data_IF_079597595977
#
_entry.id   IF_079597595977
#
_cell.length_a   1.000
_cell.length_b   1.000
_cell.length_c   1.000
_cell.angle_alpha   90.00
_cell.angle_beta   90.00
_cell.angle_gamma   90.00
#
_symmetry.space_group_name_H-M   'P 1'
#
loop_
_entity.id
_entity.type
_entity.pdbx_description
1 polymer ?
#
# COMPACT_ATOMS: atom_id res chain seq x y z
N UNK A 1 30.06 -39.33 57.93
CA UNK A 1 31.11 -38.96 57.31
C UNK A 1 30.72 -39.56 55.65
N UNK A 2 30.73 -38.41 54.84
CA UNK A 2 30.41 -37.50 54.16
C UNK A 2 29.64 -37.10 53.57
N UNK A 3 29.29 -35.37 53.44
CA UNK A 3 27.93 -34.86 53.02
C UNK A 3 28.84 -35.11 51.24
N UNK A 4 27.97 -35.04 50.07
CA UNK A 4 28.42 -33.93 49.08
C UNK A 4 27.00 -34.15 48.03
N UNK A 5 26.40 -32.64 48.57
CA UNK A 5 25.30 -31.91 47.69
C UNK A 5 25.52 -31.29 46.58
N UNK A 6 24.96 -32.08 45.25
CA UNK A 6 25.16 -31.13 44.33
C UNK A 6 24.09 -30.29 43.50
N UNK A 7 23.90 -29.25 44.24
CA UNK A 7 23.07 -27.92 43.93
C UNK A 7 23.49 -27.79 42.49
N UNK A 8 22.67 -27.70 41.66
CA UNK A 8 22.44 -27.40 39.96
C UNK A 8 20.83 -26.13 40.20
N UNK A 9 21.78 -24.97 39.48
CA UNK A 9 20.34 -23.50 39.41
C UNK A 9 19.76 -23.64 38.70
N UNK A 10 18.44 -22.69 39.35
CA UNK A 10 17.43 -22.83 38.25
C UNK A 10 17.47 -21.88 37.24
N UNK A 11 18.04 -22.15 36.11
CA UNK A 11 18.12 -21.32 34.97
C UNK A 11 16.52 -20.54 34.56
N UNK A 12 16.14 -19.63 35.36
CA UNK A 12 15.32 -18.27 34.46
C UNK A 12 15.12 -18.62 32.95
N UNK A 13 13.90 -19.10 33.49
CA UNK A 13 12.80 -18.52 31.77
C UNK A 13 12.77 -17.71 31.16
N UNK A 14 13.59 -17.47 30.19
CA UNK A 14 13.38 -16.03 29.34
C UNK A 14 12.05 -15.94 29.17
N UNK A 15 11.52 -15.07 29.49
CA UNK A 15 10.30 -14.56 28.67
C UNK A 15 10.43 -13.98 27.14
N UNK A 16 9.71 -14.81 26.54
CA UNK A 16 9.79 -15.17 24.67
C UNK A 16 9.24 -13.44 25.14
N UNK A 17 10.26 -12.45 25.14
CA UNK A 17 9.52 -11.21 24.25
C UNK A 17 9.14 -11.59 22.86
N UNK A 18 7.79 -11.71 22.64
CA UNK A 18 7.29 -11.85 21.10
C UNK A 18 7.45 -10.89 20.39
N UNK A 19 7.96 -10.78 18.94
CA UNK A 19 8.34 -9.30 18.14
C UNK A 19 7.05 -9.03 18.27
N UNK A 20 6.99 -7.55 18.48
CA UNK A 20 6.37 -6.34 18.59
C UNK A 20 5.20 -6.53 17.17
N UNK A 21 3.96 -7.28 17.20
CA UNK A 21 2.94 -7.68 15.89
C UNK A 21 3.47 -6.23 14.56
N UNK A 22 4.00 -7.00 13.67
CA UNK A 22 4.12 -5.74 12.80
C UNK A 22 2.41 -5.61 12.36
N UNK A 23 1.82 -4.39 12.74
CA UNK A 23 0.56 -4.26 12.30
C UNK A 23 0.45 -4.76 10.23
N UNK A 24 0.31 -5.63 9.32
CA UNK A 24 0.06 -5.43 8.11
C UNK A 24 -1.36 -5.32 8.26
N UNK A 25 -1.66 -3.76 8.17
CA UNK A 25 -3.20 -3.43 7.84
C UNK A 25 -3.03 -3.27 6.14
N UNK A 26 -4.12 -4.26 5.82
CA UNK A 26 -3.77 -4.49 4.56
C UNK A 26 -4.65 -3.51 4.26
N UNK A 27 -3.94 -2.69 3.10
CA UNK A 27 -5.03 -1.25 2.25
C UNK A 27 -5.39 -1.90 1.27
N UNK A 28 -6.69 -1.97 0.58
CA UNK A 28 -7.40 -1.78 -1.16
C UNK A 28 -6.82 -0.23 -1.13
N UNK A 29 -6.14 -0.43 -2.18
CA UNK A 29 -5.56 0.40 -3.22
C UNK A 29 -6.01 0.48 -4.69
N UNK A 30 -6.34 1.21 -5.14
CA UNK A 30 -6.16 1.31 -6.40
C UNK A 30 -6.21 2.53 -7.08
N UNK A 31 -5.84 2.91 -8.39
CA UNK A 31 -5.57 3.80 -8.99
C UNK A 31 -6.24 3.80 -10.43
N UNK A 32 -7.49 4.39 -11.11
CA UNK A 32 -7.90 4.23 -12.02
C UNK A 32 -7.38 5.67 -13.15
N UNK A 33 -7.09 5.06 -14.19
CA UNK A 33 -6.56 6.50 -15.48
C UNK A 33 -7.23 5.70 -16.77
N UNK A 34 -7.41 6.31 -17.49
CA UNK A 34 -7.69 6.94 -18.94
C UNK A 34 -7.41 7.53 -20.20
N UNK A 35 -6.61 6.61 -20.78
CA UNK A 35 -6.01 7.10 -21.82
C UNK A 35 -5.85 7.93 -22.96
N UNK A 36 -5.98 9.12 -23.12
CA UNK A 36 -6.85 10.16 -23.97
C UNK A 36 -6.25 9.94 -25.75
N UNK A 37 -4.90 9.96 -25.35
CA UNK A 37 -3.96 10.08 -26.64
C UNK A 37 -2.91 9.12 -26.64
N UNK A 38 -2.53 8.19 -27.11
CA UNK A 38 -1.48 7.68 -27.64
C UNK A 38 -1.06 6.97 -28.98
N UNK A 39 0.69 7.20 -29.09
CA UNK A 39 0.79 6.43 -30.72
C UNK A 39 0.50 5.22 -30.53
N UNK A 40 0.27 4.46 -30.01
CA UNK A 40 -0.30 3.31 -30.06
C UNK A 40 -1.92 3.31 -29.54
N UNK A 41 -2.92 3.02 -30.48
CA UNK A 41 -4.50 3.23 -30.31
C UNK A 41 -4.74 1.56 -29.69
N UNK A 42 -4.37 0.60 -29.13
CA UNK A 42 -4.82 -0.30 -28.66
C UNK A 42 -4.81 -0.07 -27.10
N UNK A 43 -3.81 1.11 -26.84
CA UNK A 43 -4.11 1.26 -25.63
C UNK A 43 -4.78 2.63 -25.08
N UNK A 44 -6.02 2.68 -25.61
CA UNK A 44 -6.92 4.14 -25.60
C UNK A 44 -8.02 3.41 -24.63
N UNK A 45 -8.31 3.93 -23.64
CA UNK A 45 -9.81 3.73 -22.65
C UNK A 45 -8.67 3.86 -21.63
N UNK A 46 -9.94 3.21 -20.46
CA UNK A 46 -9.39 3.04 -19.00
C UNK A 46 -9.13 1.76 -18.80
N UNK A 47 -8.22 2.31 -17.90
CA UNK A 47 -7.25 1.34 -16.68
C UNK A 47 -7.24 1.13 -15.63
N UNK A 48 -7.22 0.57 -14.93
CA UNK A 48 -7.64 -0.04 -13.49
C UNK A 48 -6.27 -0.65 -12.59
N UNK A 49 -5.89 -0.12 -11.48
CA UNK A 49 -4.48 -0.96 -11.17
C UNK A 49 -4.84 -0.96 -9.69
N UNK A 50 -5.12 -2.38 -8.89
CA UNK A 50 -4.88 -2.36 -7.94
C UNK A 50 -3.98 -2.32 -7.16
N UNK A 51 -3.19 -1.35 -7.07
CA UNK A 51 -1.66 -1.62 -6.38
C UNK A 51 -1.63 0.46 -5.93
N UNK A 52 -1.02 0.67 -5.00
CA UNK A 52 -0.47 2.21 -4.41
C UNK A 52 0.58 2.27 -5.37
N UNK A 53 1.43 1.73 -5.55
CA UNK A 53 2.11 2.08 -6.62
C UNK A 53 1.92 1.55 -7.98
N UNK A 54 2.27 2.45 -8.77
CA UNK A 54 2.44 1.67 -10.63
C UNK A 54 3.60 3.09 -11.21
N UNK A 55 4.59 1.91 -11.78
CA UNK A 55 5.25 2.62 -12.75
C UNK A 55 4.72 2.82 -14.24
N UNK A 56 4.88 3.84 -15.18
CA UNK A 56 4.56 4.21 -16.44
C UNK A 56 5.90 3.91 -17.39
N UNK A 57 6.55 3.62 -18.30
CA UNK A 57 7.25 3.37 -18.91
C UNK A 57 7.39 2.65 -20.29
N UNK A 58 7.99 2.47 -21.16
CA UNK A 58 8.01 1.42 -22.40
C UNK A 58 8.78 0.16 -21.94
N UNK A 59 9.05 0.61 -20.79
CA UNK A 59 10.04 -1.02 -20.07
C UNK A 59 9.12 -2.58 -19.86
N UNK A 60 9.28 -3.01 -20.19
CA UNK A 60 8.67 -4.59 -19.68
C UNK A 60 8.88 -5.04 -17.95
N UNK A 61 9.39 -4.19 -17.34
CA UNK A 61 9.54 -4.30 -15.85
C UNK A 61 8.32 -3.06 -15.33
N UNK A 62 7.81 -2.41 -16.16
CA UNK A 62 6.51 -1.30 -15.53
C UNK A 62 5.62 -1.93 -15.14
N UNK A 63 4.54 -1.21 -14.36
CA UNK A 63 3.18 -2.16 -14.31
C UNK A 63 2.07 -1.10 -15.36
N UNK A 64 2.45 -0.51 -16.06
CA UNK A 64 1.96 -0.14 -16.97
C UNK A 64 2.70 0.37 -18.34
N UNK A 65 2.83 -0.97 -19.50
CA UNK A 65 3.60 -0.41 -20.68
C UNK A 65 3.20 0.26 -21.50
N UNK A 66 3.27 1.13 -22.05
CA UNK A 66 3.11 1.98 -23.27
C UNK A 66 3.84 2.16 -23.97
N UNK A 67 3.72 1.66 -25.49
CA UNK A 67 4.37 1.88 -26.96
C UNK A 67 4.57 3.01 -27.42
N UNK A 68 5.16 3.91 -26.62
CA UNK A 68 5.79 5.15 -27.19
C UNK A 68 7.35 5.33 -27.07
N UNK A 69 7.73 5.59 -28.44
CA UNK A 69 9.05 6.41 -28.64
C UNK A 69 10.07 7.55 -27.98
N UNK A 70 9.05 8.23 -27.32
CA UNK A 70 9.38 9.24 -26.58
C UNK A 70 10.00 9.15 -25.44
N UNK A 71 9.31 8.04 -24.68
CA UNK A 71 9.22 7.58 -23.59
C UNK A 71 10.45 6.79 -23.08
N UNK A 72 10.29 6.56 -21.91
CA UNK A 72 11.77 5.60 -20.96
C UNK A 72 11.01 4.90 -20.85
N UNK A 73 11.82 3.73 -20.47
CA UNK A 73 11.19 2.35 -19.88
C UNK A 73 10.94 2.68 -18.62
N UNK A 74 11.14 3.02 -17.91
CA UNK A 74 10.48 3.46 -16.53
C UNK A 74 10.20 5.08 -16.97
N UNK A 75 9.81 6.01 -16.98
CA UNK A 75 9.29 7.47 -17.15
C UNK A 75 8.85 8.01 -16.15
N UNK A 76 7.43 7.08 -15.71
CA UNK A 76 6.70 7.94 -14.49
C UNK A 76 6.45 7.65 -13.45
N UNK A 77 6.08 7.59 -12.73
CA UNK A 77 5.84 6.68 -11.34
C UNK A 77 4.43 7.26 -10.29
N UNK A 78 3.31 6.61 -10.29
CA UNK A 78 2.48 7.11 -9.62
C UNK A 78 2.47 6.24 -8.32
N UNK A 79 2.40 7.05 -7.22
CA UNK A 79 2.19 6.25 -6.23
C UNK A 79 1.06 6.65 -4.89
N UNK A 80 0.56 6.31 -3.88
CA UNK A 80 -0.65 6.95 -3.21
C UNK A 80 -0.08 6.71 -1.78
N UNK A 81 -0.07 7.96 -0.87
CA UNK A 81 0.73 8.13 -0.11
C UNK A 81 -0.12 8.95 1.21
N UNK A 82 -0.18 8.52 2.08
CA UNK A 82 -1.22 9.51 2.88
C UNK A 82 -2.71 9.90 2.39
N UNK A 83 -3.29 9.00 1.24
CA UNK A 83 -4.38 8.94 0.64
C UNK A 83 -4.20 10.31 -0.68
N UNK A 84 -2.85 10.23 -0.49
CA UNK A 84 -2.75 11.54 -2.03
C UNK A 84 -2.14 10.46 -3.02
N UNK A 85 -2.97 10.33 -4.08
CA UNK A 85 -1.94 10.41 -5.49
C UNK A 85 -0.88 11.54 -5.68
N UNK A 86 0.57 11.04 -5.98
CA UNK A 86 1.54 11.78 -6.47
C UNK A 86 2.33 10.97 -7.39
N UNK A 87 2.26 12.10 -8.98
CA UNK A 87 3.42 11.69 -9.57
C UNK A 87 4.57 12.27 -9.74
N UNK A 88 6.05 11.65 -10.07
CA UNK A 88 7.47 11.61 -10.04
C UNK A 88 7.68 11.71 -11.42
N UNK A 89 8.60 11.83 -11.76
CA UNK A 89 9.24 11.38 -12.98
C UNK A 89 10.37 10.13 -12.57
N UNK A 90 10.95 9.51 -12.84
CA UNK A 90 11.96 8.55 -12.87
C UNK A 90 13.22 8.68 -12.67
N UNK A 91 13.96 8.13 -12.22
CA UNK A 91 15.86 8.46 -12.63
C UNK A 91 15.53 8.47 -13.82
N UNK A 92 15.12 7.95 -14.76
CA UNK A 92 15.67 7.49 -16.31
C UNK A 92 14.94 9.03 -17.29
N UNK A 93 14.06 9.55 -16.38
CA UNK A 93 13.49 10.88 -16.88
C UNK A 93 13.34 12.26 -16.36
N UNK A 94 13.52 13.27 -16.69
CA UNK A 94 13.77 13.88 -16.19
C UNK A 94 12.33 15.00 -15.61
N UNK A 95 11.35 14.78 -16.44
CA UNK A 95 10.21 15.75 -16.78
C UNK A 95 9.08 14.99 -17.12
N UNK A 96 7.74 15.53 -16.81
CA UNK A 96 6.61 14.94 -17.02
C UNK A 96 5.37 16.63 -17.11
N UNK A 97 4.67 16.30 -17.83
CA UNK A 97 3.47 17.71 -18.11
C UNK A 97 2.46 17.44 -17.20
N UNK A 98 1.83 18.02 -16.12
CA UNK A 98 0.35 17.75 -15.35
C UNK A 98 -0.44 19.62 -15.94
N UNK A 99 -1.34 18.68 -16.31
CA UNK A 99 -2.73 20.21 -17.00
C UNK A 99 -1.85 20.82 -18.19
N UNK A 100 -1.43 20.44 -18.70
CA UNK A 100 -0.23 21.15 -19.48
C UNK A 100 0.97 22.08 -19.19
N UNK A 101 1.09 21.63 -17.87
CA UNK A 101 2.06 22.16 -17.13
C UNK A 101 3.13 21.72 -17.21
N UNK A 102 4.57 21.85 -17.65
CA UNK A 102 5.76 21.20 -17.18
C UNK A 102 6.44 21.08 -15.65
N UNK A 103 6.55 20.02 -14.90
CA UNK A 103 6.71 19.79 -13.76
C UNK A 103 8.06 18.88 -13.86
N UNK A 104 8.67 19.13 -12.67
CA UNK A 104 10.01 18.69 -12.25
C UNK A 104 9.66 18.16 -10.75
N UNK A 105 10.45 16.74 -10.47
CA UNK A 105 10.04 16.65 -9.32
C UNK A 105 8.96 15.63 -8.82
N UNK A 106 7.99 15.97 -7.70
CA UNK A 106 6.89 15.13 -6.92
C UNK A 106 5.99 15.81 -7.21
N UNK A 107 4.77 15.53 -7.74
CA UNK A 107 3.57 16.65 -7.81
C UNK A 107 2.56 15.80 -7.17
N UNK A 108 1.69 16.53 -6.26
CA UNK A 108 0.50 15.77 -5.68
C UNK A 108 -0.94 15.57 -7.27
N UNK A 109 -1.43 15.15 -7.49
CA UNK A 109 -2.77 14.88 -8.29
C UNK A 109 -4.04 14.67 -7.91
N UNK A 110 -4.79 14.95 -8.34
CA UNK A 110 -6.10 14.90 -8.20
C UNK A 110 -6.98 14.49 -9.66
N UNK A 111 -8.30 13.98 -9.08
CA UNK A 111 -9.37 13.03 -9.98
C UNK A 111 -9.66 14.36 -10.83
N UNK A 112 -9.30 13.87 -12.16
CA UNK A 112 -9.50 15.08 -13.41
C UNK A 112 -8.41 15.68 -13.79
N UNK A 113 -6.86 15.63 -13.33
CA UNK A 113 -5.80 16.04 -13.66
C UNK A 113 -5.50 15.13 -14.85
N UNK A 114 -4.60 15.37 -16.04
CA UNK A 114 -4.14 15.29 -17.50
C UNK A 114 -2.58 15.10 -17.15
N UNK A 115 -2.02 14.23 -17.43
CA UNK A 115 -0.57 13.61 -17.21
C UNK A 115 -0.07 13.56 -18.98
N UNK A 116 1.16 14.27 -19.53
CA UNK A 116 1.30 13.60 -20.90
C UNK A 116 2.90 13.59 -20.01
N UNK A 117 3.36 12.28 -21.30
CA UNK A 117 4.57 11.90 -20.89
C UNK A 117 4.80 11.32 -22.77
N UNK A 118 6.08 11.74 -23.01
CA UNK A 118 5.99 12.08 -24.85
C UNK A 118 4.86 12.77 -25.79
N UNK A 119 4.34 11.14 -26.22
CA UNK A 119 3.02 11.28 -26.89
C UNK A 119 1.82 10.93 -26.57
N UNK A 120 2.06 10.24 -25.34
CA UNK A 120 0.90 9.39 -24.46
C UNK A 120 0.72 11.07 -23.71
N UNK A 121 -1.43 10.82 -23.65
CA UNK A 121 -1.71 11.69 -22.75
C UNK A 121 -2.39 10.85 -21.70
N UNK A 122 -2.42 10.99 -20.57
CA UNK A 122 -3.84 10.36 -19.94
C UNK A 122 -4.50 11.63 -18.63
N UNK A 123 -5.74 10.91 -18.58
CA UNK A 123 -6.19 11.28 -16.98
C UNK A 123 -6.64 10.37 -15.71
N UNK A 124 -6.23 11.20 -14.44
CA UNK A 124 -6.92 10.49 -13.56
C UNK A 124 -7.90 10.77 -13.08
N UNK A 125 -9.00 9.07 -12.97
CA UNK A 125 -10.27 9.00 -13.15
C UNK A 125 -10.56 8.96 -11.64
N UNK A 126 -9.74 8.15 -10.93
CA UNK A 126 -10.03 7.78 -9.60
C UNK A 126 -8.62 7.23 -8.97
N UNK A 127 -8.77 7.28 -7.67
CA UNK A 127 -8.13 6.94 -7.01
C UNK A 127 -8.21 6.33 -5.03
N UNK A 128 -7.86 5.23 -4.82
CA UNK A 128 -8.51 5.24 -3.43
C UNK A 128 -7.11 4.04 -2.50
N UNK A 129 -7.27 5.14 -1.39
CA UNK A 129 -6.09 4.19 -0.72
C UNK A 129 -7.10 3.55 1.24
N UNK A 130 -7.93 2.48 0.97
CA UNK A 130 -8.73 2.59 2.24
C UNK A 130 -8.04 1.17 2.99
N UNK A 131 -7.81 1.60 4.82
CA UNK A 131 -7.39 0.79 5.33
C UNK A 131 -8.24 -0.67 5.54
N UNK A 132 -8.16 -1.26 5.10
CA UNK A 132 -9.10 -2.81 5.65
C UNK A 132 -9.05 -3.52 6.66
N UNK A 133 -9.56 -3.46 7.90
CA UNK A 133 -9.16 -3.93 8.74
C UNK A 133 -9.72 -5.70 8.76
N UNK A 134 -8.23 -5.98 9.22
CA UNK A 134 -8.03 -7.45 9.59
C UNK A 134 -9.54 -8.03 10.59
N UNK A 135 -9.71 -9.77 10.04
CA UNK A 135 -10.57 -9.81 11.21
C UNK A 135 -10.32 -9.82 12.49
N UNK A 136 -8.89 -9.59 12.72
CA UNK A 136 -8.48 -10.20 14.07
C UNK A 136 -8.12 -8.40 14.66
N UNK A 137 -8.21 -7.47 13.86
CA UNK A 137 -8.37 -6.10 14.42
C UNK A 137 -9.54 -5.63 14.66
N UNK A 138 -10.36 -6.26 13.90
CA UNK A 138 -12.31 -6.31 14.12
C UNK A 138 -12.59 -6.95 15.35
N UNK A 139 -11.83 -8.33 16.04
CA UNK A 139 -12.09 -9.38 16.84
C UNK A 139 -11.39 -8.18 18.32
N UNK A 140 -10.51 -8.01 18.21
CA UNK A 140 -9.92 -6.82 19.09
C UNK A 140 -10.41 -5.53 19.96
N UNK A 141 -11.07 -4.56 18.14
CA UNK A 141 -12.04 -3.48 18.78
C UNK A 141 -13.16 -4.10 19.37
N UNK A 142 -13.41 -4.69 18.86
CA UNK A 142 -15.02 -5.34 19.44
C UNK A 142 -15.22 -5.41 21.23
N UNK A 143 -13.78 -6.77 20.90
CA UNK A 143 -13.86 -7.11 22.38
C UNK A 143 -13.12 -5.92 23.47
N UNK A 144 -12.33 -4.85 22.89
CA UNK A 144 -12.11 -3.40 23.79
C UNK A 144 -13.42 -3.01 24.10
N UNK A 145 -14.48 -2.65 23.48
CA UNK A 145 -15.64 -1.78 23.14
C UNK A 145 -16.80 -2.83 23.97
N UNK A 146 -16.77 -4.54 24.05
CA UNK A 146 -17.00 -4.80 25.63
C UNK A 146 -16.71 -4.89 26.60
N UNK A 147 -15.13 -4.68 26.86
CA UNK A 147 -14.81 -4.49 27.66
C UNK A 147 -15.00 -2.98 28.51
N UNK A 148 -15.01 -1.69 28.08
CA UNK A 148 -15.11 -0.33 28.21
C UNK A 148 -17.20 -0.52 28.53
N UNK A 149 -17.76 -1.09 28.31
CA UNK A 149 -19.17 -1.34 28.23
C UNK A 149 -19.98 -2.02 29.05
N UNK A 150 -18.82 -2.96 29.81
CA UNK A 150 -19.04 -4.05 31.03
C UNK A 150 -20.01 -5.32 30.79
N UNK A 151 -19.92 -5.54 29.72
CA UNK A 151 -20.50 -6.52 28.89
C UNK A 151 -20.53 -7.58 30.16
N UNK A 152 -21.51 -8.51 30.22
CA UNK A 152 -21.85 -9.79 30.59
C UNK A 152 -21.27 -10.91 29.57
N UNK A 153 -20.82 -10.34 28.20
CA UNK A 153 -20.19 -11.76 27.43
C UNK A 153 -18.87 -11.52 27.66
N UNK A 154 -18.12 -10.91 28.47
CA UNK A 154 -16.45 -11.02 28.71
C UNK A 154 -16.37 -12.06 29.56
N UNK A 155 -16.90 -13.06 30.26
CA UNK A 155 -17.03 -14.11 31.17
C UNK A 155 -17.25 -15.19 30.03
N UNK A 156 -17.64 -15.34 29.26
CA UNK A 156 -17.97 -16.45 27.74
C UNK A 156 -16.63 -16.16 26.88
N UNK A 157 -16.35 -15.09 27.06
CA UNK A 157 -15.40 -15.13 26.09
C UNK A 157 -14.03 -15.33 26.26
N UNK A 158 -13.43 -15.03 27.80
CA UNK A 158 -12.84 -15.62 28.31
C UNK A 158 -12.63 -17.37 28.62
N UNK A 159 -13.60 -17.47 28.67
CA UNK A 159 -13.45 -19.19 29.02
C UNK A 159 -13.12 -19.65 27.25
N UNK A 160 -13.47 -18.72 26.77
CA UNK A 160 -13.31 -19.98 25.09
C UNK A 160 -11.47 -19.89 24.90
N UNK A 161 -11.19 -18.70 25.28
CA UNK A 161 -9.70 -18.72 25.09
C UNK A 161 -8.83 -19.79 25.59
N UNK A 162 -9.40 -19.76 27.17
CA UNK A 162 -8.85 -20.81 27.91
C UNK A 162 -8.95 -21.90 27.18
N UNK A 163 -9.41 -22.50 26.58
CA UNK A 163 -9.92 -23.70 25.81
C UNK A 163 -8.92 -23.90 24.32
N UNK A 164 -8.66 -23.29 24.22
CA UNK A 164 -8.21 -23.09 22.85
C UNK A 164 -6.19 -23.00 22.80
#
# INVERSE_FOLDING_TARGET
MSLMIFLWPLQRIKKFHLPSSHHVSYNLTMIVIEVLECPDQDYLGQFSFYKSFIRIGSGQSVEFCLNDKQIKKNHLVLDIQDNQLNAAASEESDLFWVNGKRTAGIKSLKVGDTIQIGETKFKIVNFLNMPIESKRERLNRNTEELIKSNSPLLSYIKNLQEKA
#
